data_IF_160715214931
#
_entry.id   IF_160715214931
#
_cell.length_a   1.000
_cell.length_b   1.000
_cell.length_c   1.000
_cell.angle_alpha   90.00
_cell.angle_beta   90.00
_cell.angle_gamma   90.00
#
_symmetry.space_group_name_H-M   'P 1'
#
loop_
_entity.id
_entity.type
_entity.pdbx_description
1 polymer ?
#
# COMPACT_ATOMS: atom_id res chain seq x y z
N UNK A 1 2.61 18.80 16.71
CA UNK A 1 1.73 18.09 15.56
C UNK A 1 2.61 18.40 14.55
N UNK A 2 3.07 17.07 13.61
CA UNK A 2 3.83 18.52 12.54
C UNK A 2 3.29 18.19 11.05
N UNK A 3 3.39 18.91 10.44
CA UNK A 3 2.29 19.26 9.00
C UNK A 3 2.85 18.28 7.75
N UNK A 4 1.69 17.36 7.64
CA UNK A 4 1.69 16.31 6.75
C UNK A 4 2.94 16.50 5.44
N UNK A 5 2.86 17.89 5.03
CA UNK A 5 3.38 17.83 3.98
C UNK A 5 4.71 18.21 4.13
N UNK A 6 5.45 18.29 5.62
CA UNK A 6 6.34 18.37 5.73
C UNK A 6 7.15 16.68 5.42
N UNK A 7 6.17 15.73 5.54
CA UNK A 7 6.54 14.28 5.36
C UNK A 7 7.13 13.87 3.98
N UNK A 8 6.96 15.05 2.78
CA UNK A 8 7.10 14.48 1.52
C UNK A 8 8.06 15.48 1.08
N UNK A 9 8.89 16.31 1.76
CA UNK A 9 9.31 17.49 1.53
C UNK A 9 10.41 17.19 0.79
N UNK A 10 11.47 15.94 1.44
CA UNK A 10 12.38 15.83 0.18
C UNK A 10 12.09 14.75 -1.06
N UNK A 11 11.11 14.23 -1.13
CA UNK A 11 10.11 14.14 -2.22
C UNK A 11 9.98 15.33 -3.18
N UNK A 12 9.63 16.48 -2.61
CA UNK A 12 9.07 17.34 -3.42
C UNK A 12 10.36 17.98 -3.96
N UNK A 13 11.81 18.00 -3.27
CA UNK A 13 12.82 18.92 -3.82
C UNK A 13 13.70 18.09 -4.65
N UNK A 14 13.02 16.60 -4.91
CA UNK A 14 13.88 15.34 -5.88
C UNK A 14 13.01 15.68 -7.43
N UNK A 15 11.33 15.90 -7.11
CA UNK A 15 10.54 15.12 -8.25
C UNK A 15 9.99 16.28 -8.71
N UNK A 16 9.70 17.47 -8.07
CA UNK A 16 8.68 18.86 -8.03
C UNK A 16 6.92 18.68 -7.35
N UNK A 17 6.97 19.77 -6.94
CA UNK A 17 5.67 20.05 -6.70
C UNK A 17 4.57 19.45 -7.07
N UNK A 18 5.10 19.21 -8.52
CA UNK A 18 3.51 19.06 -9.53
C UNK A 18 3.18 17.58 -9.45
N UNK A 19 4.85 16.93 -9.22
CA UNK A 19 5.01 15.33 -8.99
C UNK A 19 4.15 14.90 -7.59
N UNK A 20 3.85 15.45 -6.66
CA UNK A 20 3.66 15.11 -5.34
C UNK A 20 2.05 15.58 -5.37
N UNK A 21 1.82 16.53 -5.86
CA UNK A 21 0.43 17.05 -6.37
C UNK A 21 -0.22 15.85 -6.73
N UNK A 22 0.51 15.79 -8.41
CA UNK A 22 -0.31 14.75 -8.90
C UNK A 22 -0.37 13.02 -8.15
N UNK A 23 0.58 12.84 -7.86
CA UNK A 23 0.88 11.70 -6.86
C UNK A 23 -0.32 11.33 -5.90
N UNK A 24 -0.60 12.22 -5.29
CA UNK A 24 -1.56 12.21 -3.69
C UNK A 24 -3.07 12.16 -4.40
N UNK A 25 -3.16 12.50 -5.74
CA UNK A 25 -4.45 12.01 -6.67
C UNK A 25 -4.76 10.48 -7.57
N UNK A 26 -3.40 10.00 -7.04
CA UNK A 26 -3.49 8.63 -8.32
C UNK A 26 -3.78 7.64 -7.46
N UNK A 27 -4.79 6.58 -7.74
CA UNK A 27 -5.39 5.48 -7.31
C UNK A 27 -4.42 4.49 -8.04
N UNK A 28 -4.00 3.47 -6.96
CA UNK A 28 -3.13 2.68 -7.43
C UNK A 28 -3.88 1.03 -6.65
N UNK A 29 -3.85 0.05 -7.27
CA UNK A 29 -4.01 -1.28 -6.77
C UNK A 29 -2.88 -1.94 -6.40
N UNK A 30 -2.80 -2.82 -5.92
CA UNK A 30 -1.26 -3.78 -5.76
C UNK A 30 -2.30 -5.24 -5.15
N UNK A 31 -1.70 -5.75 -6.22
CA UNK A 31 -2.40 -7.76 -6.16
C UNK A 31 -1.01 -8.47 -5.48
N UNK A 32 -1.55 -8.60 -4.06
CA UNK A 32 -0.62 -9.54 -3.10
C UNK A 32 0.33 -8.79 -2.72
N UNK A 33 0.10 -8.94 -1.53
CA UNK A 33 0.94 -7.99 -0.43
C UNK A 33 2.20 -8.81 0.55
N UNK A 34 3.23 -9.89 -0.72
CA UNK A 34 4.21 -10.99 -0.33
C UNK A 34 5.48 -9.89 -0.40
N UNK A 35 6.19 -11.16 -0.80
CA UNK A 35 7.42 -10.38 -1.02
C UNK A 35 7.66 -9.13 -1.80
N UNK A 36 6.88 -8.83 -2.74
CA UNK A 36 7.56 -7.78 -3.41
C UNK A 36 6.28 -7.02 -3.37
N UNK A 37 5.20 -6.80 -3.41
CA UNK A 37 4.21 -5.94 -3.37
C UNK A 37 3.37 -5.54 -2.00
N UNK A 38 4.43 -6.08 -0.19
CA UNK A 38 4.27 -4.97 0.67
C UNK A 38 5.49 -4.31 0.44
N UNK A 39 6.81 -4.35 0.19
CA UNK A 39 7.62 -3.27 -0.45
C UNK A 39 7.47 -2.36 -1.34
N UNK A 40 6.62 -2.58 -2.53
CA UNK A 40 6.24 -1.61 -2.98
C UNK A 40 4.78 -0.67 -2.61
N UNK A 41 3.82 -1.40 -2.04
CA UNK A 41 3.03 -0.47 -1.23
C UNK A 41 3.46 0.61 -0.43
N UNK A 42 4.94 0.16 0.85
CA UNK A 42 5.27 0.98 1.37
C UNK A 42 5.88 2.03 0.48
N UNK A 43 6.66 1.52 -0.21
CA UNK A 43 7.59 2.93 -0.71
C UNK A 43 6.32 3.61 -1.98
N UNK A 44 5.26 3.08 -2.62
CA UNK A 44 4.23 3.98 -3.09
C UNK A 44 3.77 5.24 -2.09
N UNK A 45 3.57 4.95 -1.13
CA UNK A 45 2.78 5.72 0.24
C UNK A 45 3.91 6.76 0.38
N UNK A 46 5.25 6.47 1.13
CA UNK A 46 6.50 7.19 1.15
C UNK A 46 6.63 8.30 0.12
N UNK A 47 6.89 7.32 -1.12
CA UNK A 47 6.41 8.41 -2.21
C UNK A 47 5.30 9.57 -2.81
N UNK A 48 4.47 9.26 -1.76
CA UNK A 48 3.51 10.15 -2.20
C UNK A 48 1.95 9.76 -2.52
N UNK A 49 1.86 8.76 -3.00
CA UNK A 49 1.06 8.16 -3.62
C UNK A 49 -0.31 8.47 -2.48
N UNK A 50 -1.36 9.15 -2.56
CA UNK A 50 -2.89 9.21 -1.70
C UNK A 50 -3.53 8.55 -1.20
N UNK A 51 -3.98 7.52 -2.22
CA UNK A 51 -4.95 6.75 -2.62
C UNK A 51 -4.17 4.80 -3.05
N UNK A 52 -4.52 4.14 -2.02
CA UNK A 52 -3.94 2.83 -2.49
C UNK A 52 -4.53 1.80 -1.92
N UNK A 53 -5.31 0.56 -2.82
CA UNK A 53 -5.90 -0.52 -2.26
C UNK A 53 -4.88 -1.80 -2.66
N UNK A 54 -4.88 -2.39 -1.44
CA UNK A 54 -4.37 -3.41 -1.02
C UNK A 54 -4.94 -4.97 -1.22
N UNK A 55 -4.83 -5.66 -2.12
CA UNK A 55 -5.59 -7.59 -1.97
C UNK A 55 -4.52 -8.40 -1.81
N UNK A 56 -5.04 -8.92 -0.55
CA UNK A 56 -4.57 -10.38 -0.27
C UNK A 56 -5.44 -10.89 0.48
N UNK A 57 -5.72 -12.52 0.08
CA UNK A 57 -6.44 -13.11 1.07
C UNK A 57 -5.64 -13.76 2.12
N UNK A 58 -4.47 -13.80 1.96
CA UNK A 58 -3.58 -14.83 3.15
C UNK A 58 -3.53 -13.82 4.65
N UNK A 59 -2.89 -14.21 5.93
CA UNK A 59 -2.57 -14.11 6.99
C UNK A 59 -1.03 -14.63 6.50
N UNK A 60 -0.46 -14.14 7.84
CA UNK A 60 1.02 -13.85 8.12
C UNK A 60 1.18 -14.84 8.80
N UNK A 61 2.44 -15.76 8.12
CA UNK A 61 3.38 -16.77 7.87
C UNK A 61 4.64 -16.66 8.56
N UNK A 62 5.05 -17.58 9.38
CA UNK A 62 6.24 -17.72 9.62
C UNK A 62 8.04 -17.58 8.80
N UNK A 63 7.56 -18.49 7.54
CA UNK A 63 8.03 -18.66 6.74
C UNK A 63 8.35 -17.26 5.71
N UNK A 64 7.37 -16.09 6.37
CA UNK A 64 7.23 -14.91 5.42
C UNK A 64 8.36 -13.98 6.35
N UNK A 65 8.51 -14.44 6.99
CA UNK A 65 9.54 -13.59 7.61
C UNK A 65 10.87 -12.96 6.98
N UNK A 66 11.49 -13.70 6.35
CA UNK A 66 12.83 -13.63 5.93
C UNK A 66 12.74 -12.65 4.38
N UNK A 67 11.40 -12.08 4.04
CA UNK A 67 11.45 -11.09 2.91
C UNK A 67 10.06 -10.76 2.64
N UNK A 68 9.14 -10.67 3.48
CA UNK A 68 8.00 -9.68 3.49
C UNK A 68 7.87 -8.94 4.72
N UNK A 69 7.67 -7.37 4.10
CA UNK A 69 7.51 -6.12 5.30
C UNK A 69 6.96 -6.52 6.50
N UNK A 70 5.38 -6.56 6.11
CA UNK A 70 4.69 -6.82 7.16
C UNK A 70 5.19 -8.52 8.37
N UNK A 71 5.95 -9.20 7.55
CA UNK A 71 5.98 -10.47 8.43
C UNK A 71 7.65 -9.78 9.92
N UNK A 72 6.85 -9.99 10.60
CA UNK A 72 7.80 -9.76 12.03
C UNK A 72 6.71 -11.05 12.88
N UNK A 73 8.02 -11.57 14.20
CA UNK A 73 7.19 -12.48 15.39
C UNK A 73 6.12 -12.12 16.05
N UNK A 74 5.92 -10.97 15.37
CA UNK A 74 4.49 -10.31 16.49
C UNK A 74 3.34 -10.21 15.20
N UNK A 75 3.60 -10.49 14.03
CA UNK A 75 2.13 -10.60 13.09
C UNK A 75 1.79 -11.26 12.42
N UNK A 76 2.75 -12.45 12.78
CA UNK A 76 2.63 -13.86 12.69
C UNK A 76 0.69 -14.50 13.13
N UNK A 77 0.42 -15.15 12.13
CA UNK A 77 -0.92 -15.48 12.40
C UNK A 77 -2.34 -13.95 11.35
N UNK A 78 -2.02 -13.00 11.64
CA UNK A 78 -2.76 -11.49 11.27
C UNK A 78 -2.92 -11.28 10.16
N UNK A 79 -4.39 -10.92 9.30
CA UNK A 79 -4.50 -11.11 8.03
C UNK A 79 -3.13 -9.85 7.39
N UNK A 80 -2.89 -10.03 6.18
CA UNK A 80 -1.94 -9.19 6.15
C UNK A 80 -1.94 -8.05 5.10
N UNK A 81 -3.16 -7.57 4.61
CA UNK A 81 -3.62 -6.83 4.30
C UNK A 81 -3.82 -5.35 4.97
N UNK A 82 -4.41 -6.08 6.47
CA UNK A 82 -4.90 -5.50 8.02
C UNK A 82 -3.69 -4.97 8.50
N UNK A 83 -2.55 -5.78 8.39
CA UNK A 83 -0.79 -5.39 9.13
C UNK A 83 -0.54 -4.35 8.46
N UNK A 84 -0.43 -5.20 6.87
CA UNK A 84 0.25 -3.63 6.03
C UNK A 84 -0.68 -2.30 6.12
N UNK A 85 -1.95 -2.50 5.70
CA UNK A 85 -2.93 -0.94 6.26
C UNK A 85 -2.39 0.41 7.56
N UNK A 86 -2.45 -0.66 8.55
CA UNK A 86 -2.07 -0.08 9.74
C UNK A 86 -0.25 0.47 9.71
N UNK A 87 0.78 -0.40 9.08
CA UNK A 87 1.95 0.47 8.90
C UNK A 87 2.02 1.70 7.66
N UNK A 88 1.18 1.70 6.66
CA UNK A 88 0.95 2.57 5.84
C UNK A 88 0.49 3.42 6.44
N UNK A 89 -0.95 4.02 7.26
CA UNK A 89 -0.86 4.96 7.85
C UNK A 89 -0.54 5.60 9.56
N UNK A 90 0.50 4.67 9.59
CA UNK A 90 1.71 5.02 10.38
C UNK A 90 2.89 5.81 9.75
N UNK A 91 2.71 5.50 8.17
CA UNK A 91 4.16 6.17 7.44
C UNK A 91 3.33 7.88 7.30
N UNK A 92 1.84 7.47 6.34
CA UNK A 92 0.81 8.83 5.77
C UNK A 92 -0.39 8.48 6.13
N UNK A 93 -0.99 9.59 7.73
CA UNK A 93 -1.43 9.15 8.03
C UNK A 93 -3.02 9.94 7.61
N UNK A 94 -2.90 10.67 6.15
CA UNK A 94 -3.80 11.56 5.09
C UNK A 94 -3.99 10.34 3.92
N UNK A 95 -3.51 9.24 3.98
CA UNK A 95 -3.55 8.15 2.79
C UNK A 95 -4.75 7.47 3.19
N UNK A 96 -5.69 7.42 2.10
CA UNK A 96 -6.64 6.42 1.89
C UNK A 96 -6.16 4.93 1.60
N UNK A 97 -5.70 4.45 2.22
CA UNK A 97 -6.06 2.86 2.16
C UNK A 97 -6.99 1.86 2.26
N UNK A 98 -7.65 1.15 1.22
CA UNK A 98 -8.43 0.25 1.23
C UNK A 98 -7.31 -1.12 0.98
N UNK A 99 -7.77 -1.87 1.96
CA UNK A 99 -7.67 -3.60 2.08
C UNK A 99 -8.55 -4.61 2.11
N UNK A 100 -8.33 -5.33 1.12
CA UNK A 100 -9.63 -5.82 0.70
C UNK A 100 -8.64 -7.87 1.16
N UNK A 101 -9.15 -8.42 1.62
CA UNK A 101 -8.65 -9.67 2.08
C UNK A 101 -9.37 -10.63 1.40
N UNK A 102 -9.23 -10.37 -0.38
CA UNK A 102 -9.62 -11.03 -1.60
C UNK A 102 -8.39 -11.79 -2.14
N UNK A 103 -9.06 -13.26 -3.32
CA UNK A 103 -8.21 -12.95 -4.31
C UNK A 103 -8.65 -12.61 -5.94
N UNK A 104 -7.82 -12.43 -6.37
CA UNK A 104 -7.76 -11.81 -7.53
C UNK A 104 -7.79 -13.38 -8.57
N UNK A 105 -9.09 -13.73 -8.98
CA UNK A 105 -9.26 -15.04 -9.84
C UNK A 105 -10.33 -14.39 -11.18
N UNK A 106 -10.71 -14.97 -11.81
CA UNK A 106 -11.53 -14.62 -13.25
C UNK A 106 -12.98 -14.67 -12.25
N UNK A 107 -13.68 -15.09 -11.20
CA UNK A 107 -14.80 -15.11 -10.48
C UNK A 107 -14.89 -13.59 -9.79
N UNK A 108 -14.10 -13.20 -9.11
CA UNK A 108 -13.64 -11.83 -8.65
C UNK A 108 -12.95 -10.78 -9.47
N UNK A 109 -12.71 -10.97 -10.23
CA UNK A 109 -12.18 -9.96 -11.23
C UNK A 109 -12.68 -7.97 -11.70
N UNK A 110 -14.19 -8.82 -11.92
CA UNK A 110 -15.09 -8.17 -12.30
C UNK A 110 -15.60 -6.89 -10.78
N UNK A 111 -15.38 -7.17 -9.70
CA UNK A 111 -15.39 -6.67 -8.61
C UNK A 111 -14.65 -5.44 -8.09
N UNK A 112 -13.40 -5.28 -8.56
CA UNK A 112 -12.34 -4.61 -8.59
C UNK A 112 -12.38 -3.61 -8.77
N UNK A 113 -13.40 -3.14 -10.17
CA UNK A 113 -13.55 -1.94 -10.61
C UNK A 113 -12.05 -1.44 -10.99
N UNK A 114 -11.46 -2.17 -12.23
CA UNK A 114 -10.21 -1.92 -12.13
C UNK A 114 -10.12 -0.70 -13.17
N UNK A 115 -10.69 -0.44 -14.16
CA UNK A 115 -10.94 0.71 -14.89
C UNK A 115 -11.45 2.27 -13.78
N UNK A 116 -10.82 1.87 -12.65
CA UNK A 116 -11.13 3.52 -11.41
C UNK A 116 -9.57 3.47 -10.67
N UNK A 117 -9.07 2.44 -11.44
CA UNK A 117 -7.36 2.67 -10.82
C UNK A 117 -6.34 3.52 -12.07
N UNK A 118 -5.54 4.63 -11.81
CA UNK A 118 -4.55 4.76 -12.81
C UNK A 118 -3.50 4.00 -12.64
N UNK A 119 -3.08 2.96 -12.06
CA UNK A 119 -1.94 1.89 -12.08
C UNK A 119 -2.32 0.44 -11.59
N UNK A 120 -2.26 -0.50 -11.76
CA UNK A 120 -2.54 -1.58 -11.88
C UNK A 120 -0.69 -2.42 -11.42
N UNK A 121 -0.25 -2.89 -10.22
CA UNK A 121 0.50 -4.05 -9.62
C UNK A 121 0.47 -4.93 -9.26
#
# INVERSE_FOLDING_TARGET
MFETEEIFKRTTLLMGEDYVTAAQNKRVIVFGVGGVGSWCAEMLVRSGIGHITIVDSDCVAVSNINRQLIATTHTVGQVKVDVLKKRLLEINPRAEVTALQQVYNPETAASFQLETYDYII
#
